data_IF_276201379343
#
_entry.id   IF_276201379343
#
_cell.length_a   1.000
_cell.length_b   1.000
_cell.length_c   1.000
_cell.angle_alpha   90.00
_cell.angle_beta   90.00
_cell.angle_gamma   90.00
#
_symmetry.space_group_name_H-M   'P 1'
#
loop_
_entity.id
_entity.type
_entity.pdbx_description
1 polymer ?
#
# COMPACT_ATOMS: atom_id res chain seq x y z
N UNK A 1 -0.91 19.95 12.37
CA UNK A 1 -0.98 18.81 11.80
C UNK A 1 0.23 18.37 12.59
N UNK A 2 -0.28 17.34 13.67
CA UNK A 2 0.64 16.14 14.47
C UNK A 2 1.66 15.60 13.56
N UNK A 3 3.10 15.39 13.59
CA UNK A 3 4.32 14.84 13.35
C UNK A 3 4.36 13.40 14.25
N UNK A 4 3.96 12.43 13.43
CA UNK A 4 4.86 11.02 14.12
C UNK A 4 5.69 10.97 14.38
N UNK A 5 6.25 10.40 15.65
CA UNK A 5 7.31 9.23 15.62
C UNK A 5 7.33 8.22 15.05
N UNK A 6 8.43 7.62 14.96
CA UNK A 6 8.71 5.54 15.13
C UNK A 6 7.99 5.11 15.90
N UNK A 7 8.10 5.18 17.39
CA UNK A 7 7.72 4.81 18.06
C UNK A 7 6.36 4.56 18.33
N UNK A 8 5.83 6.22 17.69
CA UNK A 8 4.11 6.35 17.78
C UNK A 8 3.58 5.78 17.06
N UNK A 9 4.22 5.67 15.92
CA UNK A 9 3.70 4.77 14.49
C UNK A 9 3.51 2.80 14.88
N UNK A 10 4.82 2.75 15.63
CA UNK A 10 4.85 1.36 16.11
C UNK A 10 3.50 0.64 17.67
N UNK A 11 3.52 2.26 18.23
CA UNK A 11 2.77 2.00 18.98
C UNK A 11 0.98 1.79 18.20
N UNK A 12 0.55 2.44 17.37
CA UNK A 12 -0.69 2.39 16.34
C UNK A 12 -0.54 1.23 15.98
N UNK A 13 0.34 0.65 15.01
CA UNK A 13 0.44 -0.91 14.74
C UNK A 13 0.11 -1.83 15.57
N UNK A 14 0.66 -2.14 16.92
CA UNK A 14 0.91 -2.88 17.96
C UNK A 14 -0.89 -2.93 18.46
N UNK A 15 -2.06 -1.66 18.62
CA UNK A 15 -3.28 -1.74 18.46
C UNK A 15 -4.10 -2.53 17.81
N UNK A 16 -3.69 -2.76 16.39
CA UNK A 16 -4.50 -3.64 15.14
C UNK A 16 -4.10 -5.08 14.80
N UNK A 17 -2.61 -5.68 15.07
CA UNK A 17 -1.90 -6.35 14.69
C UNK A 17 -1.76 -6.96 16.35
N UNK A 18 -1.88 -8.35 16.52
CA UNK A 18 -1.30 -8.94 17.60
C UNK A 18 0.24 -9.27 17.60
N UNK A 19 0.83 -8.92 18.94
CA UNK A 19 2.32 -9.26 19.57
C UNK A 19 2.55 -10.77 19.89
N UNK A 20 3.55 -11.50 19.80
CA UNK A 20 3.87 -12.46 20.44
C UNK A 20 3.04 -13.91 20.09
N UNK A 21 2.27 -13.99 18.73
CA UNK A 21 1.38 -14.59 18.43
C UNK A 21 1.85 -15.56 16.96
N UNK A 22 2.26 -16.37 16.81
CA UNK A 22 2.60 -17.04 15.22
C UNK A 22 1.09 -17.14 15.01
N UNK A 23 1.06 -17.74 13.22
CA UNK A 23 0.12 -17.81 12.27
C UNK A 23 -0.56 -19.34 13.13
N UNK A 24 0.40 -20.29 13.49
CA UNK A 24 -0.50 -21.56 13.84
C UNK A 24 -1.31 -21.28 15.43
N UNK A 25 -1.19 -20.18 15.91
CA UNK A 25 -2.29 -19.49 16.60
C UNK A 25 -3.41 -19.63 16.47
N UNK A 26 -4.49 -20.63 16.64
CA UNK A 26 -6.03 -20.80 16.75
C UNK A 26 -6.56 -19.59 16.99
N UNK A 27 -6.15 -19.14 18.02
CA UNK A 27 -6.50 -17.55 18.56
C UNK A 27 -6.09 -16.62 17.57
N UNK A 28 -5.64 -16.52 17.10
CA UNK A 28 -5.21 -15.11 16.18
C UNK A 28 -6.07 -14.35 15.61
N UNK A 29 -6.96 -15.23 14.76
CA UNK A 29 -8.13 -14.66 14.30
C UNK A 29 -9.29 -13.87 15.51
N UNK A 30 -8.89 -14.62 17.10
CA UNK A 30 -9.96 -14.08 17.67
C UNK A 30 -9.36 -12.84 18.61
N UNK A 31 -8.15 -12.26 18.40
CA UNK A 31 -7.47 -11.26 19.39
C UNK A 31 -7.96 -10.41 19.13
N UNK A 32 -7.97 -9.35 19.74
CA UNK A 32 -8.77 -8.19 20.48
C UNK A 32 -8.03 -6.99 18.86
N UNK A 33 -7.17 -7.18 18.80
CA UNK A 33 -6.05 -6.85 17.67
C UNK A 33 -7.02 -6.94 16.26
N UNK A 34 -6.92 -8.16 15.95
CA UNK A 34 -7.36 -8.27 14.72
C UNK A 34 -8.88 -8.18 14.62
N UNK A 35 -9.97 -7.90 15.92
CA UNK A 35 -11.04 -7.79 15.47
C UNK A 35 -11.09 -5.94 15.29
N UNK A 36 -10.40 -5.19 16.11
CA UNK A 36 -9.97 -3.37 15.89
C UNK A 36 -9.99 -3.52 14.39
N UNK A 37 -8.61 -4.31 13.77
CA UNK A 37 -8.14 -4.20 12.64
C UNK A 37 -9.34 -4.44 11.31
N UNK A 38 -10.38 -5.51 11.75
CA UNK A 38 -11.38 -5.81 10.62
C UNK A 38 -12.42 -4.62 10.83
N UNK A 39 -12.48 -4.02 12.11
CA UNK A 39 -13.79 -3.28 12.01
C UNK A 39 -13.35 -2.19 11.43
N UNK A 40 -12.23 -1.60 11.55
CA UNK A 40 -11.27 -0.55 10.76
C UNK A 40 -11.94 -0.81 9.28
N UNK A 41 -11.75 -1.79 8.76
CA UNK A 41 -12.04 -2.58 7.18
C UNK A 41 -13.59 -1.76 7.04
N UNK A 42 -14.49 -2.28 8.29
CA UNK A 42 -15.54 -2.04 8.03
C UNK A 42 -16.33 -1.08 7.62
N UNK A 43 -15.55 -0.26 8.74
CA UNK A 43 -15.97 1.32 8.83
C UNK A 43 -15.76 2.11 7.57
N UNK A 44 -14.51 1.36 7.06
CA UNK A 44 -13.88 2.30 6.33
C UNK A 44 -14.59 1.47 4.42
N UNK A 45 -15.11 0.78 4.55
CA UNK A 45 -15.93 -0.15 3.84
C UNK A 45 -17.48 0.40 3.57
N UNK A 46 -17.83 0.62 4.88
CA UNK A 46 -19.47 1.34 5.09
C UNK A 46 -18.93 3.15 4.37
N UNK A 47 -18.02 3.36 4.55
CA UNK A 47 -18.25 4.70 3.51
C UNK A 47 -16.46 5.17 2.84
N UNK A 48 -16.93 4.63 1.65
CA UNK A 48 -15.80 4.54 0.62
C UNK A 48 -15.71 6.11 0.04
N UNK A 49 -16.45 6.89 0.63
CA UNK A 49 -16.46 8.34 -0.52
C UNK A 49 -15.25 8.98 -0.57
N UNK A 50 -14.48 9.08 0.42
CA UNK A 50 -13.45 9.75 -0.21
C UNK A 50 -12.30 8.44 -0.91
N UNK A 51 -12.73 7.54 -0.63
CA UNK A 51 -11.38 6.35 -1.60
C UNK A 51 -12.12 6.62 -3.23
N UNK A 52 -13.07 6.75 -3.29
CA UNK A 52 -13.87 6.83 -4.74
C UNK A 52 -13.42 8.10 -5.10
N UNK A 53 -13.38 9.60 -4.94
CA UNK A 53 -13.17 10.75 -5.02
C UNK A 53 -11.79 10.15 -5.20
N UNK A 54 -10.48 9.94 -4.57
CA UNK A 54 -9.26 9.92 -5.02
C UNK A 54 -9.17 9.14 -6.17
N UNK A 55 -10.02 8.46 -6.45
CA UNK A 55 -9.81 7.61 -7.67
C UNK A 55 -10.51 8.58 -9.37
N UNK A 56 -11.15 8.80 -8.75
CA UNK A 56 -11.72 9.96 -9.60
C UNK A 56 -10.76 10.92 -10.17
N UNK A 57 -10.41 11.36 -9.29
CA UNK A 57 -9.12 12.51 -9.20
C UNK A 57 -8.04 11.92 -10.08
N UNK A 58 -7.37 10.93 -9.84
CA UNK A 58 -6.42 10.16 -10.34
C UNK A 58 -6.73 9.93 -11.64
N UNK A 59 -8.41 9.40 -12.50
CA UNK A 59 -8.50 9.54 -13.66
C UNK A 59 -9.06 10.02 -14.23
N UNK A 60 -8.63 11.42 -13.81
CA UNK A 60 -8.60 12.75 -14.30
C UNK A 60 -7.67 13.11 -14.99
N UNK A 61 -6.65 13.09 -13.65
CA UNK A 61 -4.97 13.73 -13.95
C UNK A 61 -4.48 12.56 -14.92
N UNK A 62 -5.20 11.31 -14.98
CA UNK A 62 -4.28 10.51 -15.84
C UNK A 62 -5.00 10.64 -17.30
N UNK A 63 -5.55 11.21 -17.98
CA UNK A 63 -6.41 10.83 -19.16
C UNK A 63 -5.75 9.52 -19.85
N UNK A 64 -6.16 8.59 -20.30
CA UNK A 64 -5.61 7.84 -21.39
C UNK A 64 -4.98 6.96 -21.10
N UNK A 65 -4.83 6.88 -19.64
CA UNK A 65 -4.04 5.98 -18.86
C UNK A 65 -4.59 5.13 -17.50
N UNK A 66 -4.36 3.98 -17.46
CA UNK A 66 -5.26 2.54 -16.37
C UNK A 66 -5.09 3.41 -15.15
N UNK A 67 -6.63 3.28 -14.69
CA UNK A 67 -5.97 3.48 -13.01
C UNK A 67 -6.79 2.71 -12.18
N UNK A 68 -5.78 1.34 -12.07
CA UNK A 68 -6.80 0.14 -10.92
C UNK A 68 -6.95 0.26 -9.63
N UNK A 69 -7.95 -0.28 -8.81
CA UNK A 69 -8.15 -0.57 -7.54
C UNK A 69 -7.28 -1.51 -7.08
N UNK A 70 -5.94 -1.33 -6.68
CA UNK A 70 -4.99 -2.97 -6.17
C UNK A 70 -4.84 -2.77 -4.40
N UNK A 71 -6.07 -2.69 -4.14
CA UNK A 71 -6.50 -3.00 -2.39
C UNK A 71 -6.45 -4.16 -1.87
N UNK A 72 -5.64 -4.68 -1.09
CA UNK A 72 -5.96 -6.61 -0.69
C UNK A 72 -7.02 -5.85 0.70
N UNK A 73 -8.13 -6.07 -0.07
CA UNK A 73 -9.35 -5.26 1.36
C UNK A 73 -8.95 -6.83 2.76
N UNK A 74 -8.98 -6.20 3.64
CA UNK A 74 -8.84 -7.06 4.50
C UNK A 74 -7.56 -7.12 5.00
N UNK A 75 -6.69 -7.43 4.30
CA UNK A 75 -4.88 -7.79 4.83
C UNK A 75 -4.51 -6.37 4.87
N UNK A 76 -4.49 -5.69 3.90
CA UNK A 76 -3.87 -4.67 3.54
C UNK A 76 -3.88 -3.68 5.14
N UNK A 77 -2.82 -2.71 5.31
CA UNK A 77 -2.97 -1.82 6.57
C UNK A 77 -3.54 -0.54 5.66
N UNK A 78 -4.16 -0.59 4.70
CA UNK A 78 -5.00 0.31 3.84
C UNK A 78 -5.51 0.50 2.47
N UNK A 79 -5.42 1.31 1.78
CA UNK A 79 -5.93 1.49 0.32
C UNK A 79 -4.54 1.79 -0.56
N UNK A 80 -4.65 0.70 -1.99
CA UNK A 80 -4.09 1.29 -3.10
C UNK A 80 -4.69 1.16 -4.32
N UNK A 81 -3.88 2.33 -4.74
CA UNK A 81 -4.50 2.50 -6.52
C UNK A 81 -3.58 2.35 -7.04
N UNK A 82 -3.38 2.12 -8.18
CA UNK A 82 -2.04 1.44 -9.22
C UNK A 82 -2.19 2.33 -10.31
N UNK A 83 -1.16 3.38 -10.92
CA UNK A 83 -1.47 4.07 -12.05
C UNK A 83 -0.23 3.64 -13.26
N UNK A 84 -1.02 3.08 -14.48
CA UNK A 84 -0.11 1.99 -15.19
C UNK A 84 0.81 3.26 -16.03
N UNK A 85 1.81 3.82 -15.92
CA UNK A 85 2.11 5.08 -15.76
C UNK A 85 3.21 4.48 -17.82
N UNK A 86 3.60 3.26 -17.69
CA UNK A 86 4.43 2.88 -19.37
C UNK A 86 3.66 1.65 -19.30
N UNK A 87 3.08 1.40 -20.58
CA UNK A 87 2.74 -0.14 -21.08
C UNK A 87 3.79 -0.53 -22.13
N UNK A 88 3.96 -2.06 -22.60
CA UNK A 88 4.55 -1.94 -23.75
C UNK A 88 3.90 -2.34 -25.04
N UNK A 89 4.56 -1.71 -25.77
CA UNK A 89 3.90 -1.32 -27.17
C UNK A 89 3.86 -2.92 -27.69
N UNK A 90 4.74 -3.86 -27.45
CA UNK A 90 4.44 -5.75 -27.58
C UNK A 90 4.17 -6.16 -26.42
N UNK A 91 2.70 -6.54 -26.12
CA UNK A 91 2.62 -7.26 -24.72
C UNK A 91 3.24 -8.77 -25.02
N UNK A 92 3.69 -9.38 -26.01
CA UNK A 92 4.36 -10.73 -26.58
C UNK A 92 5.84 -11.00 -25.68
N UNK A 93 6.52 -9.89 -25.55
CA UNK A 93 7.73 -9.36 -24.24
C UNK A 93 8.28 -8.04 -24.38
N UNK A 94 8.10 -7.65 -23.38
CA UNK A 94 7.77 -6.03 -22.83
C UNK A 94 8.10 -6.09 -21.43
N UNK A 95 8.28 -4.80 -20.93
CA UNK A 95 8.19 -4.49 -19.38
C UNK A 95 6.82 -3.00 -19.30
N UNK A 96 6.35 -3.19 -18.55
CA UNK A 96 5.59 -1.90 -17.62
C UNK A 96 5.86 -1.44 -16.78
N UNK A 97 5.39 -0.19 -16.74
CA UNK A 97 6.01 0.72 -14.97
C UNK A 97 4.81 1.29 -14.34
N UNK A 98 4.56 1.08 -12.60
CA UNK A 98 3.48 1.36 -12.36
C UNK A 98 4.19 2.39 -10.93
N UNK A 99 2.74 3.07 -10.90
CA UNK A 99 2.75 3.99 -10.10
C UNK A 99 2.31 3.92 -8.79
N UNK A 100 2.06 3.09 -7.63
CA UNK A 100 1.14 2.53 -6.56
C UNK A 100 1.49 3.74 -5.10
N UNK A 101 0.27 4.43 -5.28
CA UNK A 101 -0.34 5.31 -4.12
C UNK A 101 -1.24 4.51 -2.85
N UNK A 102 -0.26 4.48 -1.60
CA UNK A 102 -0.76 3.97 -0.80
C UNK A 102 -1.40 4.62 0.30
N UNK A 103 -2.66 4.63 0.66
CA UNK A 103 -3.57 5.20 1.99
C UNK A 103 -3.66 4.56 2.81
N UNK A 104 -3.15 4.91 4.19
CA UNK A 104 -3.06 3.93 5.32
C UNK A 104 -4.90 4.25 6.38
N UNK A 105 -5.62 3.32 6.53
CA UNK A 105 -6.15 3.12 7.43
C UNK A 105 -6.15 3.27 8.64
N UNK A 106 -4.89 3.11 9.04
CA UNK A 106 -4.35 2.80 10.54
C UNK A 106 -3.81 4.69 11.42
N UNK A 107 -3.24 5.18 10.25
CA UNK A 107 -2.94 6.37 10.38
C UNK A 107 -2.94 7.70 9.38
N UNK A 108 -3.16 8.43 9.38
CA UNK A 108 -3.42 10.08 8.36
C UNK A 108 -1.97 9.98 7.61
N UNK A 109 -1.38 8.83 6.92
CA UNK A 109 -0.43 8.78 6.04
C UNK A 109 -0.67 7.85 4.72
N UNK A 110 0.31 8.68 4.15
CA UNK A 110 0.39 7.89 2.77
C UNK A 110 1.46 7.34 2.12
N UNK A 111 2.09 6.59 1.31
CA UNK A 111 3.06 6.31 0.71
C UNK A 111 3.11 6.56 -0.80
N UNK A 112 3.66 6.67 -1.53
CA UNK A 112 3.88 6.19 -3.26
C UNK A 112 5.34 5.79 -3.59
N UNK A 113 4.96 4.30 -4.28
CA UNK A 113 6.02 3.47 -4.91
C UNK A 113 6.40 3.09 -5.92
N UNK A 114 6.83 2.77 -6.76
CA UNK A 114 6.90 2.49 -8.38
C UNK A 114 7.16 0.70 -8.36
N UNK A 115 6.47 -0.01 -9.59
CA UNK A 115 6.67 -1.39 -9.60
C UNK A 115 7.21 -1.25 -10.82
N UNK A 116 7.83 -2.10 -11.35
CA UNK A 116 8.27 -2.51 -12.54
C UNK A 116 8.02 -4.40 -12.96
N UNK A 117 6.80 -4.37 -14.31
CA UNK A 117 6.22 -6.22 -14.49
C UNK A 117 7.15 -5.90 -15.99
N UNK A 118 7.28 -7.78 -15.86
CA UNK A 118 7.47 -8.37 -17.38
C UNK A 118 6.29 -8.53 -18.20
N UNK A 119 6.23 -8.57 -19.45
CA UNK A 119 5.11 -9.30 -20.23
C UNK A 119 5.85 -10.36 -20.59
N UNK A 120 5.33 -11.38 -20.99
CA UNK A 120 5.95 -13.00 -21.40
C UNK A 120 4.47 -13.39 -22.25
N UNK A 121 4.58 -13.83 -23.34
CA UNK A 121 3.49 -14.52 -24.03
C UNK A 121 2.18 -13.57 -23.90
N UNK A 122 2.34 -12.67 -24.48
CA UNK A 122 0.71 -11.65 -23.71
C UNK A 122 0.64 -11.29 -22.31
N UNK A 123 1.39 -11.81 -21.70
CA UNK A 123 0.54 -11.96 -20.21
C UNK A 123 2.24 -10.97 -19.11
N UNK A 124 1.56 -10.43 -18.36
CA UNK A 124 2.15 -9.15 -17.45
C UNK A 124 2.56 -10.65 -16.17
N UNK A 125 3.54 -10.81 -15.84
CA UNK A 125 4.21 -11.66 -14.53
C UNK A 125 3.61 -10.99 -13.43
N UNK A 126 3.60 -11.92 -12.01
CA UNK A 126 3.83 -11.12 -10.98
C UNK A 126 4.16 -12.51 -10.13
N UNK A 127 4.82 -12.18 -9.27
CA UNK A 127 5.26 -10.53 -8.63
C UNK A 127 5.90 -9.76 -9.35
N UNK A 128 5.77 -8.25 -9.15
CA UNK A 128 6.39 -7.53 -10.30
C UNK A 128 8.02 -7.83 -10.06
N UNK A 129 8.67 -7.99 -10.68
CA UNK A 129 10.05 -7.86 -11.10
C UNK A 129 11.60 -6.77 -10.61
N UNK A 130 10.33 -5.64 -10.22
CA UNK A 130 11.30 -4.49 -9.50
C UNK A 130 10.11 -3.67 -8.58
N UNK A 131 10.79 -3.93 -7.29
CA UNK A 131 10.07 -2.71 -6.49
C UNK A 131 11.22 -1.33 -6.28
N UNK A 132 10.38 -0.22 -6.51
CA UNK A 132 10.84 0.71 -6.00
C UNK A 132 10.61 1.96 -4.73
N UNK A 133 11.02 1.58 -3.92
CA UNK A 133 10.56 1.80 -2.28
C UNK A 133 11.27 2.76 -1.51
N UNK A 134 12.70 2.79 -1.95
CA UNK A 134 13.79 4.21 -1.28
C UNK A 134 13.69 5.28 -2.66
N UNK A 135 13.92 4.80 -3.72
CA UNK A 135 14.14 5.77 -4.93
C UNK A 135 13.49 4.94 -5.71
N UNK A 136 12.76 6.16 -6.50
CA UNK A 136 11.90 6.25 -7.78
C UNK A 136 13.03 6.43 -9.50
N UNK A 137 12.89 5.51 -10.56
CA UNK A 137 13.34 5.86 -11.31
C UNK A 137 12.57 7.13 -12.25
N UNK A 138 13.50 7.95 -12.67
CA UNK A 138 13.35 9.43 -13.12
C UNK A 138 11.79 9.08 -13.90
N UNK A 139 11.98 7.86 -14.42
CA UNK A 139 10.54 8.19 -15.30
C UNK A 139 9.12 8.10 -14.97
N UNK A 140 8.98 7.58 -13.71
CA UNK A 140 7.98 7.44 -12.60
C UNK A 140 8.16 8.62 -11.71
N UNK A 141 8.66 9.88 -11.34
CA UNK A 141 8.85 10.54 -10.59
C UNK A 141 7.62 11.81 -10.92
N UNK A 142 7.47 12.13 -12.54
CA UNK A 142 6.40 13.11 -12.53
C UNK A 142 4.80 12.11 -12.10
N UNK A 143 5.02 11.09 -12.26
CA UNK A 143 3.23 10.08 -12.22
C UNK A 143 3.02 10.33 -10.58
N UNK A 144 4.34 10.09 -10.14
CA UNK A 144 4.14 9.51 -8.55
C UNK A 144 4.25 10.90 -7.78
N UNK A 145 4.54 12.26 -8.31
CA UNK A 145 4.15 13.42 -7.96
C UNK A 145 2.18 13.65 -8.04
N UNK A 146 2.13 13.35 -8.91
CA UNK A 146 0.52 13.42 -9.82
C UNK A 146 -0.33 12.96 -8.43
N UNK A 147 -0.02 11.68 -7.64
CA UNK A 147 -0.17 10.72 -7.03
C UNK A 147 -0.77 11.00 -5.95
N UNK A 148 0.86 11.91 -5.55
CA UNK A 148 1.19 12.41 -4.55
C UNK A 148 -0.01 13.21 -4.01
N UNK A 149 0.13 14.18 -5.18
CA UNK A 149 -0.98 15.74 -4.46
C UNK A 149 -2.55 14.89 -4.78
N UNK A 150 -2.49 14.22 -5.48
CA UNK A 150 -4.19 13.89 -5.64
C UNK A 150 -4.65 13.18 -3.86
N UNK A 151 -3.60 12.20 -3.26
CA UNK A 151 -3.50 11.84 -2.01
C UNK A 151 -3.95 13.12 -0.98
N UNK A 152 -2.70 14.19 -1.27
CA UNK A 152 -2.79 15.00 -0.64
C UNK A 152 -4.06 15.99 -0.30
N UNK A 153 -4.47 16.11 -1.52
CA UNK A 153 -6.10 16.91 -1.70
C UNK A 153 -7.02 16.39 -1.17
N UNK A 154 -7.31 15.04 -1.41
CA UNK A 154 -8.73 14.65 -1.41
C UNK A 154 -8.63 13.91 0.55
N UNK A 155 -7.01 13.57 0.84
CA UNK A 155 -7.04 12.90 2.77
C UNK A 155 -6.43 14.10 3.36
N UNK A 156 -5.88 14.97 2.89
CA UNK A 156 -5.24 15.49 4.00
C UNK A 156 -3.76 15.13 4.70
N UNK A 157 -3.60 14.30 4.48
CA UNK A 157 -2.68 13.16 4.58
C UNK A 157 -0.91 13.81 4.43
N UNK A 158 -0.43 13.27 5.47
CA UNK A 158 1.22 13.38 5.37
C UNK A 158 2.04 12.00 4.52
N UNK A 159 3.16 12.40 3.69
CA UNK A 159 3.84 11.03 3.06
C UNK A 159 4.40 10.64 4.58
N UNK A 160 4.32 9.21 4.48
CA UNK A 160 5.63 8.80 5.35
C UNK A 160 6.84 8.97 4.70
N UNK A 161 7.62 9.06 5.89
CA UNK A 161 9.07 8.71 5.43
C UNK A 161 9.61 7.41 4.83
N UNK A 162 10.53 7.86 3.88
CA UNK A 162 11.10 6.75 3.25
C UNK A 162 11.95 5.80 3.74
N UNK A 163 12.67 6.84 5.21
CA UNK A 163 13.55 6.21 6.20
C UNK A 163 12.77 5.06 7.58
N UNK A 164 11.51 4.81 7.36
CA UNK A 164 10.50 4.54 8.00
C UNK A 164 10.20 3.24 7.28
N UNK A 165 10.62 2.91 6.19
CA UNK A 165 9.92 2.15 5.02
C UNK A 165 10.57 0.43 5.84
N UNK A 166 12.05 0.26 5.93
CA UNK A 166 12.52 -0.69 6.28
C UNK A 166 12.03 -0.82 7.67
N UNK A 167 11.70 -0.16 8.54
CA UNK A 167 12.23 -0.01 10.31
C UNK A 167 11.08 -0.97 10.67
N UNK A 168 11.96 -2.21 11.53
CA UNK A 168 11.29 -3.48 11.53
C UNK A 168 9.78 -2.97 13.07
N UNK A 169 9.09 -3.90 13.20
CA UNK A 169 8.51 -3.88 14.78
C UNK A 169 8.12 -5.03 14.97
N UNK A 170 8.93 -5.27 15.96
CA UNK A 170 9.15 -6.63 16.76
C UNK A 170 8.20 -6.97 17.52
N UNK A 171 8.16 -8.25 17.31
CA UNK A 171 6.84 -9.20 17.82
C UNK A 171 5.84 -9.23 16.93
N UNK A 172 5.69 -8.15 15.96
CA UNK A 172 4.14 -8.03 15.58
C UNK A 172 3.76 -9.01 14.30
N UNK A 173 2.95 -9.94 14.57
CA UNK A 173 2.27 -10.79 13.68
C UNK A 173 1.61 -10.29 12.31
N UNK A 174 1.47 -10.28 11.22
CA UNK A 174 1.10 -9.46 10.31
C UNK A 174 0.10 -10.38 8.88
N UNK A 175 -1.29 -10.85 9.50
CA UNK A 175 -2.01 -11.46 8.84
C UNK A 175 -0.89 -12.66 8.63
N UNK A 176 -0.41 -13.39 7.39
CA UNK A 176 0.48 -13.98 6.85
C UNK A 176 1.39 -14.19 7.07
N UNK A 177 2.24 -13.04 7.45
CA UNK A 177 3.54 -13.01 7.66
C UNK A 177 4.09 -13.27 9.29
N UNK A 178 5.07 -13.76 8.93
CA UNK A 178 6.31 -14.31 10.25
C UNK A 178 6.71 -12.92 11.26
N UNK A 179 6.60 -13.12 12.34
CA UNK A 179 7.00 -11.49 13.45
C UNK A 179 7.79 -10.75 13.20
N UNK A 180 8.74 -11.86 12.55
CA UNK A 180 10.63 -10.80 12.33
C UNK A 180 10.54 -10.43 10.86
N UNK A 181 9.29 -10.44 9.88
CA UNK A 181 9.17 -10.15 9.06
C UNK A 181 8.57 -8.69 8.91
N UNK A 182 7.76 -8.04 10.20
CA UNK A 182 6.93 -7.00 9.56
C UNK A 182 7.85 -5.70 10.43
N UNK A 183 7.39 -5.17 9.17
CA UNK A 183 7.84 -3.87 9.08
C UNK A 183 6.81 -2.62 9.14
N UNK A 184 7.00 -1.02 9.61
CA UNK A 184 5.97 -0.06 9.37
C UNK A 184 5.24 0.06 8.09
N UNK A 185 5.99 -0.15 6.75
CA UNK A 185 5.84 -0.04 5.75
C UNK A 185 4.37 -1.13 5.55
N UNK A 186 4.58 -2.63 6.32
CA UNK A 186 4.01 -3.26 5.85
C UNK A 186 2.80 -3.53 6.31
N UNK A 187 2.69 -2.84 7.75
CA UNK A 187 1.81 -2.88 8.98
C UNK A 187 0.96 -1.98 8.62
N UNK A 188 1.06 -0.59 7.86
CA UNK A 188 0.62 0.74 7.62
C UNK A 188 -0.16 0.67 6.47
N UNK A 189 0.36 -0.15 5.00
CA UNK A 189 0.51 0.22 3.65
C UNK A 189 0.09 -1.24 3.39
N UNK A 190 1.10 -2.12 3.28
CA UNK A 190 0.42 -3.41 2.44
C UNK A 190 1.48 -4.58 2.71
N UNK A 191 1.47 -5.65 3.01
CA UNK A 191 1.70 -7.55 2.67
C UNK A 191 2.83 -7.32 1.48
N UNK A 192 2.01 -7.03 0.05
CA UNK A 192 2.50 -7.73 -0.81
C UNK A 192 2.34 -6.32 -1.83
N UNK A 193 3.64 -5.43 -2.15
CA UNK A 193 3.75 -4.35 -2.39
C UNK A 193 3.98 -4.55 -4.35
N UNK A 194 4.41 -6.07 -4.24
CA UNK A 194 4.73 -5.91 -5.58
C UNK A 194 3.63 -7.44 -6.50
N UNK A 195 2.21 -7.39 -5.57
CA UNK A 195 1.15 -7.86 -6.20
C UNK A 195 0.33 -7.17 -6.86
N UNK A 196 0.14 -6.94 -7.70
CA UNK A 196 -0.78 -5.79 -8.30
C UNK A 196 -1.51 -6.91 -9.62
N UNK A 197 -3.09 -6.21 -9.52
CA UNK A 197 -4.03 -6.55 -10.06
C UNK A 197 -3.62 -6.67 -11.91
#
# INVERSE_FOLDING_TARGET
MTRFTVPELMEVCRQYYPAGRTLDDHEHGASPEWHRFHARWHEAMADRSRWLTLRGALEEAFPGISVGDATAYTHDGGYRCCVYSIEPQDKADGVSWEVVGCVSLLAPLYFVYGTQHRYRAGRRESPAAALFLESLPEVLTSSASKVARAIESVFAYQPFPVQWVPVPIPGLCLDHFEPDRATLFRALFTLEPGLLP
#
